data_IF_531873910503
#
_entry.id   IF_531873910503
#
_cell.length_a   1.000
_cell.length_b   1.000
_cell.length_c   1.000
_cell.angle_alpha   90.00
_cell.angle_beta   90.00
_cell.angle_gamma   90.00
#
_symmetry.space_group_name_H-M   'P 1'
#
loop_
_entity.id
_entity.type
_entity.pdbx_description
1 polymer ?
#
# COMPACT_ATOMS: atom_id res chain seq x y z
N UNK A 1 -3.91 -0.83 -10.65
CA UNK A 1 -4.29 -1.54 -9.43
C UNK A 1 -3.92 -1.22 -8.93
N UNK A 2 -4.72 -1.15 -7.42
CA UNK A 2 -4.70 -0.60 -6.10
C UNK A 2 -4.84 -1.71 -4.98
N UNK A 3 -3.58 -1.59 -4.00
CA UNK A 3 -3.92 -2.97 -2.77
C UNK A 3 -4.37 -2.05 -1.69
N UNK A 4 -5.07 -2.84 -0.97
CA UNK A 4 -5.71 -2.21 0.44
C UNK A 4 -5.61 -3.47 1.37
N UNK A 5 -5.17 -3.16 2.48
CA UNK A 5 -5.49 -4.09 3.82
C UNK A 5 -5.60 -2.95 5.36
N UNK A 6 -5.95 -3.76 5.96
CA UNK A 6 -7.43 -3.03 6.96
C UNK A 6 -5.77 -3.38 8.19
N UNK A 7 -5.38 -2.07 9.38
CA UNK A 7 -4.55 -2.33 10.27
C UNK A 7 -5.84 -2.67 11.37
N UNK A 8 -6.14 -3.61 12.52
CA UNK A 8 -7.23 -3.91 13.14
C UNK A 8 -6.44 -3.10 14.28
N UNK A 9 -5.10 -2.91 14.54
CA UNK A 9 -4.30 -2.37 15.79
C UNK A 9 -5.23 -0.25 15.78
N UNK A 10 -5.63 0.20 14.58
CA UNK A 10 -6.41 1.40 14.34
C UNK A 10 -4.43 2.44 14.02
N UNK A 11 -3.57 1.93 13.57
CA UNK A 11 -2.84 2.64 13.31
C UNK A 11 -2.67 2.48 12.08
N UNK A 12 -2.95 3.81 11.23
CA UNK A 12 -2.62 4.38 10.25
C UNK A 12 -1.45 4.12 9.55
N UNK A 13 -0.19 3.87 10.24
CA UNK A 13 1.27 4.32 9.74
C UNK A 13 1.87 2.98 8.91
N UNK A 14 2.33 2.77 7.94
CA UNK A 14 3.04 1.55 7.34
C UNK A 14 3.70 1.16 8.25
N UNK A 15 4.04 -0.30 8.27
CA UNK A 15 5.40 -1.01 9.01
C UNK A 15 6.37 -1.19 7.76
N UNK A 16 7.23 -2.00 8.06
CA UNK A 16 8.54 -2.33 7.36
C UNK A 16 7.88 -3.31 6.40
N UNK A 17 7.09 -3.90 6.59
CA UNK A 17 6.49 -5.35 5.92
C UNK A 17 5.73 -4.59 4.72
N UNK A 18 4.89 -4.19 5.59
CA UNK A 18 4.03 -2.71 4.19
C UNK A 18 4.67 -2.30 3.29
N UNK A 19 5.76 -1.95 3.68
CA UNK A 19 6.65 -0.82 2.91
C UNK A 19 7.29 -1.67 1.40
N UNK A 20 7.80 -3.44 2.45
CA UNK A 20 8.50 -4.48 1.46
C UNK A 20 7.84 -5.40 0.72
N UNK A 21 6.33 -5.50 0.88
CA UNK A 21 4.95 -6.16 0.44
C UNK A 21 5.15 -5.34 -1.03
N UNK A 22 4.59 -4.07 -0.49
CA UNK A 22 4.26 -2.77 -1.76
C UNK A 22 5.08 -2.64 -2.70
N UNK A 23 6.35 -2.98 -2.31
CA UNK A 23 7.86 -2.95 -3.63
C UNK A 23 7.86 -4.12 -4.67
N UNK A 24 7.30 -5.05 -3.64
CA UNK A 24 7.45 -6.31 -4.41
C UNK A 24 6.11 -6.74 -5.19
N UNK A 25 5.00 -6.46 -4.97
CA UNK A 25 3.64 -6.30 -5.78
C UNK A 25 3.96 -5.18 -6.86
N UNK A 26 4.65 -4.47 -6.94
CA UNK A 26 5.02 -3.02 -7.43
C UNK A 26 5.87 -4.06 -8.38
N UNK A 27 6.76 -4.85 -8.29
CA UNK A 27 7.81 -5.19 -9.06
C UNK A 27 7.19 -6.83 -9.81
N UNK A 28 6.24 -6.79 -9.11
CA UNK A 28 5.27 -8.54 -10.05
C UNK A 28 4.84 -7.96 -11.24
N UNK A 29 3.87 -6.72 -9.97
CA UNK A 29 2.96 -6.36 -11.39
C UNK A 29 3.28 -5.27 -12.75
N UNK A 30 5.07 -4.96 -12.12
CA UNK A 30 5.55 -4.45 -14.05
C UNK A 30 5.54 -5.91 -14.93
N UNK A 31 5.43 -6.55 -14.62
CA UNK A 31 5.53 -8.21 -14.60
C UNK A 31 4.55 -8.81 -16.10
N UNK A 32 3.55 -8.27 -16.17
CA UNK A 32 2.65 -8.29 -16.87
C UNK A 32 2.09 -6.92 -17.15
N UNK A 33 2.77 -5.37 -17.59
CA UNK A 33 2.54 -4.41 -18.01
C UNK A 33 1.07 -3.94 -16.99
N UNK A 34 0.79 -3.99 -15.54
CA UNK A 34 0.09 -3.51 -14.95
C UNK A 34 0.92 -2.74 -14.22
N UNK A 35 0.16 -1.26 -14.03
CA UNK A 35 1.04 -0.26 -12.96
C UNK A 35 0.16 -0.46 -11.71
N UNK A 36 0.76 -0.38 -10.38
CA UNK A 36 0.15 0.12 -9.24
C UNK A 36 0.53 1.72 -8.78
N UNK A 37 -0.91 1.96 -8.72
CA UNK A 37 -1.61 3.47 -8.27
C UNK A 37 -1.38 4.04 -6.70
N UNK A 38 -1.74 2.58 -5.93
CA UNK A 38 -1.98 2.76 -4.74
C UNK A 38 -1.97 1.94 -3.90
N UNK A 39 -1.67 1.88 -2.56
CA UNK A 39 -1.52 0.98 -1.82
C UNK A 39 -2.24 2.16 -0.44
N UNK A 40 -3.20 1.39 0.02
CA UNK A 40 -4.14 1.91 0.99
C UNK A 40 -3.91 1.34 2.43
N UNK A 41 -3.88 1.85 3.82
CA UNK A 41 -4.47 0.96 4.70
C UNK A 41 -5.24 1.86 5.61
N UNK A 42 -6.25 0.89 5.73
CA UNK A 42 -7.81 1.38 6.18
C UNK A 42 -7.57 1.37 7.97
N UNK A 43 -7.26 1.82 8.62
CA UNK A 43 -7.67 1.72 10.11
C UNK A 43 -8.63 3.26 10.80
N UNK A 44 -9.47 1.91 10.64
CA UNK A 44 -11.05 3.08 11.25
C UNK A 44 -11.25 3.79 10.40
N UNK A 45 -11.47 4.94 10.89
CA UNK A 45 -11.71 6.52 9.91
C UNK A 45 -10.42 6.75 9.84
N UNK A 46 -9.42 6.45 9.91
CA UNK A 46 -7.89 6.90 9.15
C UNK A 46 -8.11 6.16 8.04
N UNK A 47 -7.63 6.94 6.61
CA UNK A 47 -6.67 5.96 5.90
C UNK A 47 -5.57 6.70 5.50
N UNK A 48 -4.44 5.68 5.38
CA UNK A 48 -3.01 6.03 4.39
C UNK A 48 -2.95 5.98 3.15
N UNK A 49 -3.05 6.58 2.39
CA UNK A 49 -2.08 6.18 0.71
C UNK A 49 -0.57 6.89 0.83
N UNK A 50 -0.18 5.38 -0.19
CA UNK A 50 1.02 5.39 -0.31
C UNK A 50 1.33 6.97 -1.36
N UNK A 51 0.47 6.52 -2.40
CA UNK A 51 0.16 7.47 -3.37
C UNK A 51 0.48 9.23 -2.54
N UNK A 52 0.16 9.44 -1.79
CA UNK A 52 -0.33 10.75 -1.38
C UNK A 52 1.20 10.64 -0.86
N UNK A 53 1.91 9.84 0.08
CA UNK A 53 3.33 10.11 0.45
C UNK A 53 4.54 9.85 -0.29
N UNK A 54 4.31 9.78 -1.35
CA UNK A 54 5.26 9.51 -2.43
C UNK A 54 5.87 8.11 -2.30
N UNK A 55 5.14 7.04 -2.20
CA UNK A 55 5.73 5.90 -1.85
C UNK A 55 5.30 5.00 -3.16
N UNK A 56 4.42 4.85 -4.09
CA UNK A 56 4.55 4.53 -4.70
C UNK A 56 4.50 5.76 -6.24
#
# INVERSE_FOLDING_TARGET
>A
MVFVHNHLSGNPNPSKEDLAITNKLKEASQSIDVVVHDHLIIAGNEVYSFADHGLI
#
